data_IF_015733727015
#
_entry.id   IF_015733727015
#
_cell.length_a   1.000
_cell.length_b   1.000
_cell.length_c   1.000
_cell.angle_alpha   90.00
_cell.angle_beta   90.00
_cell.angle_gamma   90.00
#
_symmetry.space_group_name_H-M   'P 1'
#
loop_
_entity.id
_entity.type
_entity.pdbx_description
1 polymer ?
#
# COMPACT_ATOMS: atom_id res chain seq x y z
N UNK A 1 36.35 -90.19 -17.74
CA UNK A 1 36.74 -88.68 -17.84
C UNK A 1 35.94 -87.77 -18.18
N UNK A 2 35.32 -87.13 -17.35
CA UNK A 2 34.38 -86.03 -17.59
C UNK A 2 33.84 -84.88 -18.90
N UNK A 3 33.07 -85.47 -19.59
CA UNK A 3 33.15 -84.10 -20.41
C UNK A 3 31.90 -83.14 -19.62
N UNK A 4 31.79 -82.28 -19.71
CA UNK A 4 31.00 -81.05 -19.05
C UNK A 4 30.13 -80.25 -20.12
N UNK A 5 28.35 -80.37 -19.33
CA UNK A 5 27.67 -79.42 -19.70
C UNK A 5 28.00 -78.48 -19.91
N UNK A 6 27.65 -77.55 -20.82
CA UNK A 6 27.98 -76.02 -21.28
C UNK A 6 26.61 -75.50 -21.93
N UNK A 7 25.31 -75.15 -21.02
CA UNK A 7 24.64 -74.02 -21.35
C UNK A 7 24.25 -73.33 -22.35
N UNK A 8 22.70 -73.31 -22.81
CA UNK A 8 21.99 -72.35 -23.35
C UNK A 8 21.92 -71.50 -22.55
N UNK A 9 22.88 -70.58 -22.13
CA UNK A 9 22.57 -69.20 -21.78
C UNK A 9 22.60 -67.87 -22.65
N UNK A 10 22.94 -68.12 -23.57
CA UNK A 10 23.31 -66.95 -24.98
C UNK A 10 22.02 -66.41 -25.26
N UNK A 11 20.79 -67.24 -25.94
CA UNK A 11 19.52 -67.28 -26.52
C UNK A 11 18.37 -65.90 -25.35
N UNK A 12 18.62 -66.35 -23.76
CA UNK A 12 17.30 -65.55 -23.44
C UNK A 12 18.39 -63.86 -23.11
N UNK A 13 19.16 -63.65 -23.23
CA UNK A 13 19.89 -62.18 -22.69
C UNK A 13 19.25 -61.70 -24.17
N UNK A 14 19.66 -62.13 -25.12
CA UNK A 14 19.83 -61.23 -26.44
C UNK A 14 17.93 -61.11 -26.73
N UNK A 15 17.06 -61.94 -26.04
CA UNK A 15 15.21 -61.23 -26.03
C UNK A 15 15.24 -60.43 -24.85
N UNK A 16 15.51 -60.50 -24.07
CA UNK A 16 15.36 -59.24 -22.87
C UNK A 16 15.67 -58.26 -23.14
N UNK A 17 16.93 -57.99 -23.87
CA UNK A 17 17.34 -56.75 -24.48
C UNK A 17 16.59 -55.61 -25.32
N UNK A 18 16.14 -56.51 -26.41
CA UNK A 18 14.74 -56.11 -27.42
C UNK A 18 13.71 -55.15 -26.78
N UNK A 19 13.17 -56.08 -25.80
CA UNK A 19 12.52 -56.13 -24.83
C UNK A 19 12.17 -54.13 -24.49
N UNK A 20 13.74 -53.75 -23.83
CA UNK A 20 14.13 -52.25 -23.13
C UNK A 20 14.28 -51.26 -24.76
N UNK A 21 13.87 -51.27 -25.84
CA UNK A 21 14.71 -50.55 -26.66
C UNK A 21 13.01 -49.89 -27.28
N UNK A 22 11.77 -50.17 -26.52
CA UNK A 22 10.62 -49.55 -27.42
C UNK A 22 9.78 -48.94 -26.04
N UNK A 23 10.28 -47.42 -25.85
CA UNK A 23 9.01 -46.47 -26.02
C UNK A 23 9.91 -45.06 -25.45
N UNK A 24 10.96 -44.73 -25.72
CA UNK A 24 11.13 -43.62 -26.11
C UNK A 24 11.72 -42.47 -27.54
N UNK A 25 9.95 -42.73 -28.08
CA UNK A 25 9.89 -41.80 -28.69
C UNK A 25 9.52 -40.11 -28.31
N UNK A 26 10.41 -39.73 -27.89
CA UNK A 26 10.69 -38.02 -27.44
C UNK A 26 10.08 -37.09 -29.18
N UNK A 27 8.51 -37.09 -28.44
CA UNK A 27 7.55 -36.29 -29.57
C UNK A 27 8.29 -35.04 -29.52
N UNK A 28 9.32 -34.39 -30.29
CA UNK A 28 9.76 -33.23 -31.04
C UNK A 28 8.40 -33.55 -31.68
N UNK A 29 7.29 -33.31 -31.49
CA UNK A 29 6.72 -32.51 -32.34
C UNK A 29 6.73 -31.03 -31.78
N UNK A 30 6.86 -30.12 -32.76
CA UNK A 30 7.09 -28.59 -32.39
C UNK A 30 5.48 -28.70 -32.39
N UNK A 31 5.80 -28.21 -30.96
CA UNK A 31 4.20 -27.82 -30.28
C UNK A 31 3.88 -26.67 -30.93
N UNK A 32 2.81 -26.53 -31.94
CA UNK A 32 2.36 -25.52 -32.23
C UNK A 32 1.63 -24.45 -31.14
N UNK A 33 2.60 -23.51 -30.96
CA UNK A 33 2.09 -22.84 -30.04
C UNK A 33 0.71 -21.70 -30.36
N UNK A 34 -0.27 -21.89 -29.44
CA UNK A 34 -1.61 -21.50 -30.01
C UNK A 34 -1.92 -20.15 -30.32
N UNK A 35 -2.91 -19.36 -31.10
CA UNK A 35 -3.15 -18.41 -31.53
C UNK A 35 -4.09 -17.57 -30.63
N UNK A 36 -3.98 -16.54 -30.77
CA UNK A 36 -4.91 -15.55 -30.53
C UNK A 36 -6.20 -15.99 -30.72
N UNK A 37 -7.36 -16.14 -29.65
CA UNK A 37 -9.02 -16.66 -29.82
C UNK A 37 -8.78 -18.19 -29.40
N UNK A 38 -7.39 -18.70 -29.39
CA UNK A 38 -7.72 -20.20 -29.17
C UNK A 38 -8.05 -20.44 -27.69
N UNK A 39 -8.82 -21.31 -27.73
CA UNK A 39 -9.56 -21.71 -25.83
C UNK A 39 -8.01 -23.13 -25.45
N UNK A 40 -7.51 -22.28 -24.17
CA UNK A 40 -6.60 -22.76 -23.69
C UNK A 40 -7.10 -23.45 -22.07
N UNK A 41 -6.54 -25.00 -22.37
CA UNK A 41 -6.40 -25.50 -20.74
C UNK A 41 -5.74 -24.96 -19.75
N UNK A 42 -6.53 -24.53 -18.47
CA UNK A 42 -5.65 -24.89 -17.39
C UNK A 42 -6.07 -25.71 -16.39
N UNK A 43 -4.98 -26.47 -16.16
CA UNK A 43 -4.63 -27.59 -15.18
C UNK A 43 -4.92 -27.18 -13.70
N UNK A 44 -6.17 -28.18 -12.88
CA UNK A 44 -6.63 -28.23 -11.86
C UNK A 44 -5.61 -28.76 -10.90
N UNK A 45 -5.93 -28.58 -9.39
CA UNK A 45 -5.30 -28.94 -8.38
C UNK A 45 -3.22 -28.69 -8.29
N UNK A 46 -3.14 -27.35 -8.56
CA UNK A 46 -2.44 -26.80 -8.75
C UNK A 46 -1.46 -26.89 -8.99
N UNK A 47 -1.74 -27.73 -10.68
CA UNK A 47 -0.84 -28.44 -11.51
C UNK A 47 -0.44 -27.29 -12.60
N UNK A 48 1.17 -27.23 -12.45
CA UNK A 48 1.83 -25.73 -13.62
C UNK A 48 1.12 -25.81 -15.18
N UNK A 49 0.40 -24.75 -15.41
CA UNK A 49 0.31 -24.56 -16.73
C UNK A 49 0.68 -23.15 -17.08
N UNK A 50 1.57 -23.73 -18.25
CA UNK A 50 2.65 -22.51 -19.07
C UNK A 50 2.60 -22.75 -20.65
N UNK A 51 2.09 -21.65 -20.93
CA UNK A 51 1.65 -21.24 -21.87
C UNK A 51 2.21 -19.87 -22.94
N UNK A 52 3.58 -20.48 -23.54
CA UNK A 52 3.17 -19.41 -24.47
C UNK A 52 2.71 -18.94 -25.79
N UNK A 53 2.93 -18.02 -26.55
CA UNK A 53 2.24 -17.22 -27.65
C UNK A 53 3.02 -17.14 -28.91
N UNK A 54 2.42 -16.79 -30.23
CA UNK A 54 3.60 -16.68 -31.27
C UNK A 54 4.01 -15.53 -30.80
N UNK A 55 3.81 -14.23 -30.49
CA UNK A 55 4.32 -12.89 -30.55
C UNK A 55 5.39 -12.77 -28.90
N UNK A 56 5.22 -14.00 -28.25
CA UNK A 56 6.36 -13.99 -27.27
C UNK A 56 5.23 -13.96 -25.64
N UNK A 57 4.08 -13.82 -25.66
CA UNK A 57 3.45 -13.37 -24.38
C UNK A 57 3.55 -15.21 -23.52
N UNK A 58 3.91 -14.66 -22.26
CA UNK A 58 3.76 -16.25 -22.01
C UNK A 58 3.29 -16.06 -20.54
N UNK A 59 2.36 -17.03 -20.59
CA UNK A 59 1.62 -17.07 -19.11
C UNK A 59 1.73 -18.31 -17.95
N UNK A 60 2.33 -18.25 -17.09
CA UNK A 60 2.59 -19.26 -16.19
C UNK A 60 1.50 -18.82 -15.28
N UNK A 61 0.54 -20.42 -15.08
CA UNK A 61 -0.42 -20.04 -14.32
C UNK A 61 -0.48 -21.88 -13.14
N UNK A 62 -1.06 -21.77 -12.09
CA UNK A 62 -1.62 -22.95 -11.24
C UNK A 62 -3.16 -22.13 -10.80
N UNK A 63 -4.01 -23.53 -10.75
CA UNK A 63 -5.48 -23.67 -10.60
C UNK A 63 -5.90 -24.82 -9.70
N UNK A 64 -6.80 -24.14 -8.23
CA UNK A 64 -7.17 -25.40 -7.75
C UNK A 64 -7.81 -26.44 -8.50
N UNK A 65 -8.77 -25.96 -9.45
CA UNK A 65 -9.40 -27.01 -10.32
C UNK A 65 -9.36 -26.81 -12.01
N UNK A 66 -9.81 -27.33 -12.34
CA UNK A 66 -9.41 -27.24 -14.54
C UNK A 66 -10.53 -26.09 -14.64
N UNK A 67 -9.69 -25.36 -15.74
CA UNK A 67 -10.68 -23.96 -16.13
C UNK A 67 -10.27 -23.36 -17.74
N UNK A 68 -10.67 -23.04 -18.35
CA UNK A 68 -10.34 -22.35 -20.03
C UNK A 68 -9.93 -21.01 -20.09
N UNK A 69 -8.79 -20.87 -20.50
CA UNK A 69 -8.94 -19.28 -20.86
C UNK A 69 -9.07 -18.93 -22.49
N UNK A 70 -8.76 -17.54 -22.72
CA UNK A 70 -8.92 -16.98 -24.29
C UNK A 70 -8.06 -15.62 -24.15
N UNK A 71 -7.27 -15.90 -24.79
CA UNK A 71 -6.38 -14.39 -25.11
C UNK A 71 -6.75 -13.98 -26.26
N UNK A 72 -7.36 -12.57 -26.33
CA UNK A 72 -7.36 -11.51 -27.88
C UNK A 72 -6.45 -10.49 -27.96
N UNK A 73 -6.35 -10.16 -29.27
CA UNK A 73 -5.44 -8.93 -29.01
C UNK A 73 -6.82 -7.76 -29.45
N UNK A 74 -6.55 -6.14 -28.68
CA UNK A 74 -7.30 -5.21 -29.07
C UNK A 74 -6.24 -4.43 -29.67
N UNK A 75 -6.68 -4.19 -31.05
CA UNK A 75 -5.75 -3.20 -31.66
C UNK A 75 -6.05 -1.51 -31.58
N UNK A 76 -7.01 -1.52 -31.22
CA UNK A 76 -7.31 -0.04 -30.40
C UNK A 76 -7.23 0.42 -28.88
N UNK A 77 -6.11 -0.19 -27.89
CA UNK A 77 -6.54 0.08 -26.31
C UNK A 77 -6.09 1.51 -26.17
N UNK A 78 -6.87 1.45 -25.03
CA UNK A 78 -6.31 3.28 -24.80
C UNK A 78 -5.26 3.42 -24.96
N UNK A 79 -4.93 5.35 -25.04
CA UNK A 79 -3.43 5.06 -25.01
C UNK A 79 -2.98 5.30 -23.41
N UNK A 80 -1.34 5.10 -23.44
CA UNK A 80 -0.83 5.21 -22.17
C UNK A 80 -0.73 6.49 -21.48
N UNK A 81 -1.40 7.63 -22.05
CA UNK A 81 -1.32 8.46 -21.34
C UNK A 81 -1.60 8.79 -19.70
N UNK A 82 -2.29 7.52 -19.04
CA UNK A 82 -3.36 7.78 -18.08
C UNK A 82 -3.25 6.32 -17.47
N UNK A 83 -1.86 6.57 -16.53
CA UNK A 83 -1.73 5.21 -15.57
C UNK A 83 -1.79 6.13 -14.12
N UNK A 84 -2.40 5.15 -13.11
CA UNK A 84 -2.60 5.02 -11.64
C UNK A 84 -1.60 3.53 -11.25
N UNK A 85 -1.42 3.96 -10.01
CA UNK A 85 -1.09 2.85 -9.26
C UNK A 85 0.65 2.82 -9.28
N UNK A 86 1.63 4.08 -9.79
CA UNK A 86 2.64 4.21 -9.97
C UNK A 86 2.61 5.46 -9.82
N UNK A 87 4.35 6.51 -9.18
CA UNK A 87 4.72 7.68 -9.71
C UNK A 87 5.51 7.98 -10.87
N UNK A 88 5.76 9.06 -11.35
CA UNK A 88 6.59 9.49 -12.55
C UNK A 88 5.88 9.13 -13.58
N UNK A 89 5.42 10.37 -14.14
CA UNK A 89 4.76 10.77 -15.70
C UNK A 89 6.11 11.22 -16.68
N UNK A 90 6.30 11.20 -18.05
CA UNK A 90 5.23 10.47 -18.93
C UNK A 90 5.12 8.95 -19.11
N UNK A 91 4.34 8.09 -19.00
CA UNK A 91 3.76 7.27 -19.66
C UNK A 91 3.54 6.81 -20.80
N UNK A 92 4.26 6.06 -22.24
CA UNK A 92 3.96 5.90 -23.11
C UNK A 92 3.64 4.22 -23.65
N UNK A 93 2.45 3.71 -24.35
CA UNK A 93 2.47 2.49 -24.85
C UNK A 93 3.84 2.01 -25.76
N UNK A 94 4.00 0.72 -25.17
CA UNK A 94 5.47 0.02 -26.08
C UNK A 94 5.07 -0.71 -27.30
N UNK A 95 3.07 -0.93 -27.13
CA UNK A 95 2.98 -2.32 -27.98
C UNK A 95 1.79 -1.25 -28.42
N UNK A 96 1.50 -1.94 -29.38
CA UNK A 96 0.43 -1.04 -30.47
C UNK A 96 -1.29 -1.86 -30.83
N UNK A 97 -0.93 -3.05 -29.16
CA UNK A 97 -2.26 -3.56 -28.98
C UNK A 97 -2.50 -4.20 -27.94
N UNK A 98 -3.19 -4.13 -26.72
CA UNK A 98 -3.21 -4.43 -25.60
C UNK A 98 -4.28 -6.76 -25.57
N UNK A 99 -3.60 -7.10 -24.63
CA UNK A 99 -4.22 -8.31 -24.39
C UNK A 99 -5.29 -8.70 -23.22
N UNK A 100 -6.30 -9.36 -24.33
CA UNK A 100 -7.66 -9.34 -23.48
C UNK A 100 -7.44 -10.51 -23.15
N UNK A 101 -7.23 -11.00 -21.44
CA UNK A 101 -7.68 -12.55 -21.05
C UNK A 101 -9.19 -12.48 -20.51
N UNK A 102 -9.52 -13.98 -21.00
CA UNK A 102 -11.17 -14.26 -20.83
C UNK A 102 -11.05 -15.54 -20.20
N UNK A 103 -11.37 -15.66 -18.81
CA UNK A 103 -11.57 -17.08 -18.56
C UNK A 103 -12.93 -17.64 -18.42
N UNK A 104 -13.51 -18.80 -18.27
CA UNK A 104 -14.87 -19.24 -18.44
C UNK A 104 -15.11 -19.27 -17.56
N UNK A 105 -14.67 -18.77 -16.14
CA UNK A 105 -14.99 -18.44 -14.88
C UNK A 105 -14.84 -17.25 -14.17
N UNK A 106 -15.34 -16.80 -13.10
CA UNK A 106 -14.48 -15.78 -12.11
C UNK A 106 -13.57 -16.48 -11.40
N UNK A 107 -12.12 -16.39 -11.60
CA UNK A 107 -11.00 -16.97 -10.87
C UNK A 107 -10.38 -15.74 -10.24
N UNK A 108 -10.40 -15.93 -8.68
CA UNK A 108 -10.05 -14.84 -7.77
C UNK A 108 -8.78 -16.18 -7.01
N UNK A 109 -8.38 -17.06 -7.05
CA UNK A 109 -8.11 -17.96 -6.29
C UNK A 109 -6.71 -18.28 -7.12
N UNK A 110 -6.61 -17.68 -8.29
CA UNK A 110 -5.50 -18.38 -9.62
C UNK A 110 -3.89 -17.84 -8.24
N UNK A 111 -2.75 -18.63 -8.97
CA UNK A 111 -1.72 -18.22 -8.81
C UNK A 111 -1.05 -17.93 -10.09
N UNK A 112 -0.82 -16.36 -10.81
CA UNK A 112 -0.39 -16.11 -12.13
C UNK A 112 0.69 -15.30 -12.17
N UNK A 113 1.38 -15.87 -13.14
CA UNK A 113 2.20 -14.63 -13.77
C UNK A 113 2.09 -14.38 -15.14
N UNK A 114 2.25 -13.26 -15.63
CA UNK A 114 2.66 -12.60 -17.46
C UNK A 114 3.53 -12.61 -17.61
N UNK A 115 3.98 -12.62 -18.79
CA UNK A 115 5.52 -11.89 -19.33
C UNK A 115 4.53 -11.66 -20.53
N UNK A 116 5.31 -9.86 -21.01
CA UNK A 116 5.20 -9.35 -22.25
C UNK A 116 6.24 -8.86 -22.50
N UNK A 117 6.89 -9.44 -23.49
CA UNK A 117 7.94 -9.43 -24.47
C UNK A 117 8.00 -7.66 -24.65
N UNK A 118 9.08 -7.09 -24.98
CA UNK A 118 9.52 -5.66 -25.32
C UNK A 118 10.77 -6.14 -26.06
N UNK A 119 11.30 -4.85 -27.38
CA UNK A 119 12.09 -4.31 -28.07
C UNK A 119 12.99 -3.74 -27.68
N UNK A 120 14.19 -3.83 -27.53
CA UNK A 120 14.89 -3.08 -26.76
C UNK A 120 15.53 -1.79 -27.55
N UNK A 121 15.40 -1.72 -28.92
CA UNK A 121 15.45 -1.08 -30.35
C UNK A 121 14.15 -0.09 -29.91
N UNK A 122 12.94 -0.98 -29.97
CA UNK A 122 11.76 -0.02 -30.45
C UNK A 122 12.23 1.00 -28.67
N UNK A 123 12.17 0.07 -27.09
CA UNK A 123 12.16 1.04 -26.10
C UNK A 123 13.50 2.58 -26.63
N UNK A 124 14.34 1.58 -26.59
CA UNK A 124 15.35 3.44 -27.10
C UNK A 124 15.12 3.58 -28.05
N UNK A 125 14.40 3.97 -29.00
CA UNK A 125 13.71 4.90 -29.76
C UNK A 125 13.01 5.72 -29.54
N UNK A 126 12.18 5.07 -28.56
CA UNK A 126 11.14 6.21 -27.48
C UNK A 126 11.75 6.44 -26.06
N UNK A 127 12.99 5.86 -26.33
CA UNK A 127 13.67 6.91 -24.83
C UNK A 127 13.63 6.44 -23.67
N UNK A 128 12.81 5.59 -23.69
CA UNK A 128 12.42 4.42 -22.38
C UNK A 128 13.33 3.43 -21.95
N UNK A 129 13.74 2.88 -20.84
CA UNK A 129 15.19 2.12 -20.29
C UNK A 129 14.01 1.18 -20.04
N UNK A 130 14.93 0.12 -20.34
CA UNK A 130 14.25 -1.28 -20.21
C UNK A 130 13.83 -1.48 -18.53
N UNK A 131 14.52 -0.85 -17.50
CA UNK A 131 14.14 -0.91 -16.25
C UNK A 131 12.98 0.45 -16.03
N UNK A 132 12.09 0.74 -17.13
CA UNK A 132 11.06 1.57 -16.42
C UNK A 132 9.70 0.73 -17.76
N UNK A 133 9.72 -0.04 -18.07
CA UNK A 133 8.60 -1.29 -18.23
C UNK A 133 7.99 -1.75 -17.35
N UNK A 134 6.61 -1.69 -17.94
CA UNK A 134 5.84 -2.14 -16.62
C UNK A 134 4.80 -2.96 -17.39
N UNK A 135 3.77 -3.59 -16.94
CA UNK A 135 2.54 -4.41 -17.57
C UNK A 135 1.45 -3.39 -17.11
N UNK A 136 0.51 -2.92 -17.28
CA UNK A 136 -0.62 -2.46 -17.18
C UNK A 136 -1.69 -2.78 -17.22
N UNK A 137 -2.68 -2.83 -16.19
CA UNK A 137 -4.24 -3.66 -16.51
C UNK A 137 -5.27 -1.98 -16.68
N UNK A 138 -5.92 -2.54 -17.25
CA UNK A 138 -7.22 -1.62 -17.69
C UNK A 138 -7.97 -1.33 -16.54
N UNK A 139 -8.38 -0.25 -15.65
CA UNK A 139 -9.25 -0.53 -14.67
C UNK A 139 -10.40 0.60 -15.85
N UNK A 140 -11.82 0.53 -15.44
CA UNK A 140 -12.92 1.02 -15.26
C UNK A 140 -13.15 1.39 -16.92
N UNK A 141 -12.01 1.04 -17.96
CA UNK A 141 -12.09 1.32 -19.20
C UNK A 141 -11.31 2.66 -19.70
N UNK A 142 -10.87 3.39 -18.25
CA UNK A 142 -10.50 5.16 -18.56
C UNK A 142 -9.27 5.01 -18.13
N UNK A 143 -8.33 4.47 -17.64
CA UNK A 143 -7.20 4.31 -17.12
C UNK A 143 -6.48 2.93 -16.66
N UNK A 144 -5.00 3.29 -17.10
CA UNK A 144 -4.42 1.82 -16.96
C UNK A 144 -3.74 2.11 -15.52
N UNK A 145 -3.71 0.84 -14.81
CA UNK A 145 -2.76 1.00 -13.43
C UNK A 145 -1.95 -0.08 -13.34
N UNK A 146 -0.87 0.62 -13.01
CA UNK A 146 0.79 -0.21 -12.85
C UNK A 146 0.68 -0.48 -11.52
N UNK A 147 1.12 -1.55 -11.02
CA UNK A 147 1.43 -2.03 -9.79
C UNK A 147 3.25 -2.14 -9.66
N UNK A 148 3.88 -1.44 -8.76
CA UNK A 148 4.97 -1.39 -9.10
C UNK A 148 5.75 -3.28 -7.52
N UNK A 149 4.75 -3.01 -6.79
CA UNK A 149 5.01 -3.88 -5.69
C UNK A 149 4.80 -5.60 -6.34
N UNK A 150 4.36 -5.85 -7.28
CA UNK A 150 4.62 -6.88 -8.53
C UNK A 150 5.05 -7.30 -9.72
N UNK A 151 5.58 -5.94 -9.71
CA UNK A 151 6.81 -5.56 -11.05
C UNK A 151 8.45 -6.87 -10.79
N UNK A 152 8.11 -7.28 -12.02
CA UNK A 152 10.21 -7.77 -12.19
C UNK A 152 9.90 -7.22 -13.53
N UNK A 153 11.54 -6.94 -13.44
CA UNK A 153 11.86 -6.87 -15.11
C UNK A 153 13.57 -7.33 -15.18
N UNK A 154 13.09 -8.54 -16.38
CA UNK A 154 14.21 -9.45 -16.75
C UNK A 154 15.10 -8.81 -17.59
N UNK A 155 16.31 -8.23 -17.01
CA UNK A 155 16.83 -7.57 -18.52
C UNK A 155 17.25 -8.63 -19.49
N UNK A 156 18.04 -9.89 -19.01
CA UNK A 156 18.60 -10.84 -19.76
C UNK A 156 17.64 -11.26 -20.72
N UNK A 157 16.39 -11.56 -20.91
CA UNK A 157 15.37 -12.18 -21.93
C UNK A 157 14.56 -10.97 -22.03
N UNK A 158 14.74 -9.64 -22.13
CA UNK A 158 13.69 -8.29 -22.67
C UNK A 158 12.20 -8.55 -22.34
N UNK A 159 12.21 -9.01 -21.40
CA UNK A 159 10.44 -9.22 -20.69
C UNK A 159 10.21 -8.65 -19.56
N UNK A 160 9.13 -7.94 -19.77
CA UNK A 160 8.41 -7.41 -18.48
C UNK A 160 6.95 -8.46 -17.57
N UNK A 161 7.18 -8.30 -16.45
CA UNK A 161 6.32 -9.39 -15.75
C UNK A 161 5.73 -8.67 -14.32
N UNK A 162 4.28 -9.25 -14.70
CA UNK A 162 3.77 -9.32 -13.53
C UNK A 162 3.26 -10.11 -12.58
N UNK A 163 3.77 -10.79 -11.39
CA UNK A 163 3.64 -11.73 -10.89
C UNK A 163 2.64 -11.89 -9.60
N UNK A 164 2.31 -12.91 -8.69
CA UNK A 164 1.49 -13.32 -7.65
C UNK A 164 0.04 -12.58 -7.84
N UNK A 165 -0.35 -12.79 -9.04
CA UNK A 165 -2.23 -12.27 -9.23
C UNK A 165 -2.75 -13.72 -9.03
N UNK A 166 -3.94 -12.75 -7.91
CA UNK A 166 -4.76 -14.14 -7.56
C UNK A 166 -6.20 -14.05 -8.62
N UNK A 167 -6.16 -13.49 -9.61
CA UNK A 167 -6.88 -13.20 -11.40
C UNK A 167 -6.13 -13.03 -12.51
N UNK A 168 -6.82 -13.19 -13.26
CA UNK A 168 -6.55 -13.07 -14.85
C UNK A 168 -7.69 -12.14 -15.56
N UNK A 169 -8.27 -12.10 -15.49
CA UNK A 169 -9.46 -11.88 -16.20
C UNK A 169 -9.16 -10.18 -16.17
N UNK A 170 -8.67 -9.87 -18.05
CA UNK A 170 -8.59 -8.08 -17.87
C UNK A 170 -8.36 -7.56 -18.85
N UNK A 171 -7.59 -6.70 -19.28
CA UNK A 171 -6.96 -6.16 -20.06
C UNK A 171 -5.73 -5.14 -20.10
N UNK A 172 -4.31 -6.06 -20.51
CA UNK A 172 -3.57 -6.02 -20.24
C UNK A 172 -2.32 -5.14 -21.42
N UNK A 173 -1.62 -3.93 -21.30
CA UNK A 173 -0.84 -3.36 -22.15
C UNK A 173 0.53 -2.84 -21.62
N UNK A 174 1.37 -3.24 -22.63
CA UNK A 174 2.95 -3.02 -21.76
C UNK A 174 2.66 -1.40 -22.37
N UNK A 175 3.57 -0.71 -21.28
CA UNK A 175 3.94 0.56 -20.94
C UNK A 175 5.10 0.82 -20.36
N UNK A 176 5.22 2.31 -21.02
CA UNK A 176 7.26 2.69 -20.38
C UNK A 176 7.06 3.87 -19.97
N UNK A 177 7.91 4.12 -18.38
CA UNK A 177 7.79 5.43 -18.28
C UNK A 177 9.22 6.12 -19.26
N UNK A 178 8.98 7.21 -19.45
CA UNK A 178 10.34 8.20 -20.10
C UNK A 178 10.54 8.65 -19.52
N UNK A 179 10.13 9.31 -17.45
CA UNK A 179 11.36 9.72 -16.95
C UNK A 179 12.40 8.73 -16.73
N UNK A 180 13.63 8.76 -16.56
CA UNK A 180 14.85 8.09 -15.60
C UNK A 180 14.77 7.76 -14.60
N UNK A 181 13.85 6.81 -13.85
CA UNK A 181 14.11 6.34 -13.15
C UNK A 181 15.03 5.26 -12.56
N UNK A 182 15.82 5.52 -11.43
CA UNK A 182 16.76 4.46 -11.17
C UNK A 182 16.03 3.52 -9.82
N UNK A 183 14.96 4.03 -9.02
CA UNK A 183 14.63 2.94 -8.36
C UNK A 183 13.29 3.86 -7.68
N UNK A 184 12.18 2.62 -7.45
CA UNK A 184 10.83 3.57 -6.76
C UNK A 184 11.13 4.58 -5.53
N UNK A 185 10.38 5.49 -6.62
CA UNK A 185 10.47 7.08 -5.87
C UNK A 185 9.22 7.03 -5.14
N UNK A 186 9.67 6.54 -3.52
CA UNK A 186 8.71 7.66 -2.63
C UNK A 186 9.03 8.98 -2.59
N UNK A 187 8.41 9.82 -2.57
CA UNK A 187 8.45 11.44 -2.85
C UNK A 187 9.17 11.43 -1.55
N UNK A 188 10.65 12.35 -1.14
CA UNK A 188 11.05 12.91 -0.42
C UNK A 188 9.85 14.14 0.10
N UNK A 189 10.00 14.32 1.56
CA UNK A 189 9.78 15.36 1.80
C UNK A 189 10.47 16.44 1.71
N UNK A 190 10.08 17.91 1.12
CA UNK A 190 11.14 18.98 1.02
C UNK A 190 10.94 19.45 -0.15
N UNK A 191 11.66 20.65 -0.58
CA UNK A 191 11.72 21.64 -2.04
C UNK A 191 12.87 20.97 -2.22
N UNK A 192 12.83 20.95 -4.31
CA UNK A 192 13.51 20.94 -4.86
C UNK A 192 13.42 19.75 -5.59
N UNK A 193 14.44 19.86 -7.07
CA UNK A 193 13.46 19.01 -8.50
C UNK A 193 13.17 17.51 -8.00
N UNK A 194 13.60 17.04 -6.98
CA UNK A 194 13.97 15.47 -6.74
C UNK A 194 12.87 15.30 -5.67
N UNK A 195 12.03 16.56 -5.03
CA UNK A 195 11.20 16.40 -3.99
C UNK A 195 9.43 16.80 -4.62
N UNK A 196 9.86 16.93 -5.55
CA UNK A 196 8.69 17.88 -6.55
C UNK A 196 8.29 16.89 -7.36
N UNK A 197 6.91 16.68 -7.13
CA UNK A 197 5.83 16.00 -8.13
C UNK A 197 5.07 16.56 -8.83
N UNK A 198 5.69 16.29 -10.22
CA UNK A 198 4.91 17.06 -11.37
C UNK A 198 3.69 16.54 -11.70
N UNK A 199 3.04 16.71 -11.71
CA UNK A 199 1.15 16.82 -11.92
C UNK A 199 1.12 17.82 -13.55
N UNK A 200 0.98 16.66 -14.57
CA UNK A 200 1.36 17.04 -16.43
C UNK A 200 -0.43 17.40 -16.62
N UNK A 201 -1.64 17.38 -15.56
CA UNK A 201 -2.73 17.98 -15.93
C UNK A 201 -3.11 16.93 -17.18
N UNK A 202 -4.47 17.15 -17.61
CA UNK A 202 -5.08 16.56 -18.39
C UNK A 202 -6.53 15.86 -17.58
N UNK A 203 -7.05 15.04 -18.56
CA UNK A 203 -7.93 13.53 -18.27
C UNK A 203 -7.25 12.74 -17.26
N UNK A 204 -7.83 11.54 -16.66
CA UNK A 204 -7.00 11.01 -15.85
C UNK A 204 -6.27 11.31 -14.45
N UNK A 205 -6.21 10.47 -13.66
CA UNK A 205 -5.80 10.15 -12.07
C UNK A 205 -3.94 10.28 -12.19
N UNK A 206 -3.51 11.39 -11.41
CA UNK A 206 -1.99 10.88 -11.04
C UNK A 206 -1.69 10.80 -9.92
N UNK A 207 -0.94 9.57 -9.36
CA UNK A 207 -0.68 9.57 -7.84
C UNK A 207 0.73 10.02 -7.73
N UNK A 208 0.90 10.44 -6.77
CA UNK A 208 1.96 10.66 -5.86
C UNK A 208 2.19 9.97 -4.15
N UNK A 209 3.33 9.46 -3.67
CA UNK A 209 3.15 8.81 -2.57
C UNK A 209 4.82 8.84 -2.49
N UNK A 210 4.43 9.64 -1.02
CA UNK A 210 5.65 9.99 -0.06
C UNK A 210 6.36 9.01 0.74
N UNK A 211 7.72 9.38 1.23
CA UNK A 211 8.22 7.82 2.00
C UNK A 211 7.07 7.89 3.61
N UNK A 212 6.48 8.07 3.83
CA UNK A 212 5.94 7.88 5.04
C UNK A 212 4.38 7.06 4.45
N UNK A 213 4.00 6.77 3.41
CA UNK A 213 3.07 6.38 3.44
C UNK A 213 1.95 7.20 2.55
N UNK A 214 2.09 8.69 2.91
CA UNK A 214 1.10 9.71 2.25
C UNK A 214 0.89 10.03 1.54
N UNK A 215 -0.07 9.14 0.21
CA UNK A 215 -0.43 9.09 -0.55
C UNK A 215 -1.20 10.63 -1.47
N UNK A 216 -1.11 10.86 -2.84
CA UNK A 216 -2.43 12.06 -3.47
C UNK A 216 -2.52 11.20 -4.65
N UNK A 217 -3.88 10.82 -4.82
CA UNK A 217 -4.37 10.63 -6.38
C UNK A 217 -5.03 11.96 -7.17
N UNK A 218 -4.60 12.52 -7.73
CA UNK A 218 -4.96 13.70 -8.29
C UNK A 218 -5.13 13.92 -9.92
N UNK A 219 -6.98 14.25 -10.29
CA UNK A 219 -6.76 14.51 -11.33
C UNK A 219 -6.85 16.06 -11.64
N UNK A 220 -6.47 16.67 -12.48
CA UNK A 220 -6.62 18.12 -12.82
C UNK A 220 -6.52 18.42 -14.31
N UNK A 221 -6.86 19.50 -14.69
CA UNK A 221 -7.14 19.92 -15.85
C UNK A 221 -5.75 20.92 -16.59
N UNK A 222 -5.01 21.11 -15.61
CA UNK A 222 -3.78 21.66 -15.67
C UNK A 222 -2.61 21.35 -15.23
N UNK A 223 -2.01 21.39 -15.97
CA UNK A 223 -0.16 20.93 -14.98
C UNK A 223 0.34 22.14 -13.98
N UNK A 224 0.52 21.41 -12.55
CA UNK A 224 1.37 21.78 -11.61
C UNK A 224 2.42 21.04 -10.85
N UNK A 225 3.34 21.84 -10.42
CA UNK A 225 4.26 20.79 -9.32
C UNK A 225 3.62 21.21 -8.03
N UNK A 226 3.83 19.55 -7.17
CA UNK A 226 3.32 19.46 -5.80
C UNK A 226 4.15 19.26 -5.12
N UNK A 227 4.84 19.80 -3.85
CA UNK A 227 5.84 19.50 -2.53
C UNK A 227 4.97 19.26 -1.41
N UNK A 228 5.27 18.27 -0.68
CA UNK A 228 5.52 18.21 0.70
C UNK A 228 6.16 18.44 1.31
N UNK A 229 6.13 19.34 2.62
CA UNK A 229 7.49 19.61 3.37
C UNK A 229 6.63 18.90 5.02
N UNK A 230 7.56 18.68 5.94
CA UNK A 230 6.88 18.23 7.26
C UNK A 230 7.58 19.66 8.60
N UNK A 231 6.70 20.17 8.82
CA UNK A 231 6.97 21.18 9.67
C UNK A 231 6.52 20.07 11.12
N UNK A 232 7.70 20.49 12.08
CA UNK A 232 7.70 19.89 13.82
C UNK A 232 7.32 20.85 14.14
N UNK A 233 6.39 20.57 14.72
CA UNK A 233 5.51 21.00 16.61
C UNK A 233 4.25 21.98 15.56
N UNK A 234 3.32 21.74 16.87
CA UNK A 234 2.05 22.17 16.57
C UNK A 234 0.98 22.64 17.70
N UNK A 235 1.27 23.86 17.17
CA UNK A 235 0.62 25.39 18.21
C UNK A 235 -0.23 24.68 18.97
N UNK A 236 -0.71 24.42 19.84
CA UNK A 236 -2.19 23.27 20.63
C UNK A 236 -3.07 24.45 20.10
N UNK A 237 -3.17 25.73 20.76
CA UNK A 237 -4.10 26.83 20.52
C UNK A 237 -4.66 26.65 19.24
N UNK A 238 -4.13 25.84 17.95
CA UNK A 238 -4.94 26.22 16.30
C UNK A 238 -5.53 24.77 16.79
N UNK A 239 -5.43 24.17 17.60
CA UNK A 239 -6.24 22.35 17.58
C UNK A 239 -7.65 22.88 17.89
N UNK A 240 -8.77 22.32 17.60
CA UNK A 240 -10.16 22.20 17.93
C UNK A 240 -10.19 21.29 19.22
N UNK A 241 -10.86 22.25 20.38
CA UNK A 241 -11.47 21.58 21.60
C UNK A 241 -11.24 20.48 21.87
N UNK A 242 -11.06 19.83 22.64
CA UNK A 242 -11.35 18.63 23.20
C UNK A 242 -10.78 17.60 22.21
N UNK A 243 -9.26 17.99 21.16
CA UNK A 243 -8.70 16.98 20.16
C UNK A 243 -6.98 17.23 20.68
N UNK A 244 -6.18 16.41 20.11
CA UNK A 244 -4.86 16.02 20.52
C UNK A 244 -4.42 15.79 18.90
N UNK A 245 -3.17 15.89 18.51
CA UNK A 245 -2.87 15.54 17.11
C UNK A 245 -2.03 14.07 17.41
N UNK A 246 -2.16 13.67 16.48
CA UNK A 246 -1.93 11.79 16.71
C UNK A 246 -0.37 12.01 16.41
N UNK A 247 0.15 12.87 15.40
CA UNK A 247 1.44 12.92 15.10
C UNK A 247 2.67 14.47 15.82
N UNK A 248 3.43 14.53 15.87
CA UNK A 248 4.07 15.83 16.99
C UNK A 248 4.37 17.03 15.52
N UNK A 249 4.11 16.70 14.38
CA UNK A 249 4.10 16.98 12.91
C UNK A 249 3.13 17.73 12.21
N UNK A 250 2.97 18.38 11.10
CA UNK A 250 2.18 18.81 9.74
C UNK A 250 2.71 18.61 8.61
N UNK A 251 1.85 18.16 7.87
CA UNK A 251 1.88 18.10 6.39
C UNK A 251 1.93 19.39 5.73
N UNK A 252 2.89 20.04 4.97
CA UNK A 252 2.52 21.48 4.17
C UNK A 252 2.53 21.11 3.14
N UNK A 253 1.44 20.73 2.41
CA UNK A 253 1.33 20.96 0.79
C UNK A 253 1.45 21.86 0.40
N UNK A 254 1.91 22.53 -0.93
CA UNK A 254 2.28 23.65 -1.74
C UNK A 254 2.07 23.22 -3.04
N UNK A 255 1.37 23.70 -3.90
CA UNK A 255 1.33 23.49 -5.52
C UNK A 255 1.82 24.82 -6.22
N UNK A 256 2.06 24.63 -7.67
CA UNK A 256 2.79 25.98 -8.32
C UNK A 256 1.44 26.69 -8.51
N UNK A 257 0.09 25.96 -8.45
CA UNK A 257 -0.91 27.01 -8.66
C UNK A 257 -2.00 26.74 -7.48
N UNK A 258 -1.68 27.28 -6.38
CA UNK A 258 -3.04 26.97 -5.39
C UNK A 258 -4.88 27.11 -5.51
N UNK A 259 -4.63 28.00 -6.71
CA UNK A 259 -6.00 28.63 -7.56
C UNK A 259 -6.64 26.94 -8.29
N UNK A 260 -5.81 26.47 -8.81
CA UNK A 260 -6.15 25.14 -9.52
C UNK A 260 -7.46 24.68 -8.93
N UNK A 261 -8.40 24.45 -9.50
CA UNK A 261 -9.29 23.03 -9.57
C UNK A 261 -8.28 21.57 -9.71
N UNK A 262 -8.50 20.62 -8.69
CA UNK A 262 -8.34 19.37 -9.06
C UNK A 262 -9.42 18.63 -8.69
N UNK A 263 -9.99 17.54 -9.03
CA UNK A 263 -10.36 16.18 -8.32
C UNK A 263 -9.31 15.30 -8.00
N UNK A 264 -9.30 15.16 -6.15
CA UNK A 264 -8.34 14.48 -5.79
C UNK A 264 -8.82 13.90 -4.69
N UNK A 265 -8.00 12.79 -4.27
CA UNK A 265 -7.63 12.02 -2.85
C UNK A 265 -6.95 11.97 -2.51
N UNK A 266 -6.48 12.16 -0.78
CA UNK A 266 -5.85 12.21 -0.24
C UNK A 266 -5.87 10.52 0.53
N UNK A 267 -4.60 9.82 0.55
CA UNK A 267 -4.82 8.59 1.63
C UNK A 267 -3.68 8.69 2.79
N UNK A 268 -3.92 9.33 4.34
CA UNK A 268 -3.35 9.33 5.07
C UNK A 268 -2.43 8.20 5.74
N UNK A 269 -1.30 7.93 6.03
CA UNK A 269 -0.97 6.89 6.76
C UNK A 269 -1.47 7.20 8.27
N UNK A 270 -2.14 6.19 8.75
CA UNK A 270 -2.55 6.24 10.35
C UNK A 270 -1.93 4.92 10.94
N UNK A 271 -0.58 4.28 10.68
CA UNK A 271 0.51 2.99 10.24
C UNK A 271 0.77 2.77 9.15
N UNK A 272 2.16 2.99 9.40
CA UNK A 272 2.82 1.95 7.92
C UNK A 272 2.82 0.52 8.63
N UNK A 273 2.24 -0.28 8.09
CA UNK A 273 2.98 -1.89 7.94
C UNK A 273 3.97 -2.18 7.37
N UNK A 274 4.45 -3.31 8.04
CA UNK A 274 4.79 -4.50 7.71
C UNK A 274 4.46 -6.06 8.84
N UNK A 275 4.09 -6.88 8.58
CA UNK A 275 3.81 -8.17 9.10
C UNK A 275 5.23 -8.81 9.46
N UNK A 276 5.25 -9.38 10.40
CA UNK A 276 6.16 -10.99 9.99
C UNK A 276 6.52 -11.74 11.39
N UNK A 277 6.46 -12.92 10.96
CA UNK A 277 6.91 -13.76 11.50
C UNK A 277 7.19 -14.68 9.61
N UNK A 278 8.17 -14.31 8.54
CA UNK A 278 9.51 -14.28 8.80
C UNK A 278 10.38 -13.69 7.63
N UNK A 279 9.73 -12.39 7.66
CA UNK A 279 10.19 -11.34 6.78
C UNK A 279 10.56 -10.04 7.76
N UNK A 280 11.89 -10.21 8.25
CA UNK A 280 12.86 -8.86 9.13
C UNK A 280 12.31 -7.80 8.20
N UNK A 281 11.58 -6.63 9.27
CA UNK A 281 11.40 -5.10 8.65
C UNK A 281 11.49 -4.13 9.67
N UNK A 282 12.89 -3.60 9.42
CA UNK A 282 12.83 -2.13 10.10
C UNK A 282 12.09 -1.23 10.57
N UNK A 283 11.72 -1.39 12.22
CA UNK A 283 10.42 -0.99 12.53
C UNK A 283 10.65 0.99 12.48
N UNK A 284 9.70 1.37 11.77
CA UNK A 284 9.11 2.73 12.26
C UNK A 284 7.51 2.67 13.07
N UNK A 285 7.71 1.85 14.10
CA UNK A 285 7.13 1.57 14.75
C UNK A 285 5.65 3.20 15.54
N UNK A 286 5.78 4.06 14.44
CA UNK A 286 5.50 5.34 15.52
C UNK A 286 3.54 5.48 15.88
N UNK A 287 2.84 4.94 14.61
CA UNK A 287 1.37 5.67 14.82
C UNK A 287 0.33 4.29 15.21
N UNK A 288 0.69 3.54 15.62
CA UNK A 288 -0.35 2.44 16.33
C UNK A 288 -0.08 2.57 18.03
N UNK A 289 1.25 2.73 18.56
CA UNK A 289 2.01 2.80 19.78
C UNK A 289 1.20 4.11 20.04
N UNK A 290 1.43 5.36 19.01
CA UNK A 290 0.35 6.34 19.98
C UNK A 290 -0.82 6.89 20.30
N UNK A 291 -1.04 5.87 19.14
CA UNK A 291 -2.91 5.39 18.77
C UNK A 291 -3.36 4.79 19.98
N UNK A 292 -2.48 3.30 20.48
CA UNK A 292 -2.72 2.81 21.74
C UNK A 292 -2.78 3.49 23.19
N UNK A 293 -1.60 4.61 23.01
CA UNK A 293 -1.49 5.28 24.63
C UNK A 293 -2.44 6.12 24.15
N UNK A 294 -3.01 6.50 23.54
CA UNK A 294 -4.01 8.07 23.02
C UNK A 294 -5.22 7.19 23.27
N UNK A 295 -5.47 5.88 23.08
CA UNK A 295 -6.98 5.62 23.01
C UNK A 295 -7.71 4.97 24.70
N UNK A 296 -8.69 5.06 25.74
CA UNK A 296 -8.92 4.37 26.57
C UNK A 296 -9.43 3.09 25.97
N UNK A 297 -9.06 1.97 26.73
CA UNK A 297 -9.75 0.49 26.67
C UNK A 297 -11.36 0.23 25.72
N UNK A 298 -11.17 -0.16 24.67
CA UNK A 298 -12.61 -0.43 23.67
C UNK A 298 -12.97 0.65 22.65
N UNK A 299 -12.37 1.64 22.32
CA UNK A 299 -12.32 2.70 21.26
C UNK A 299 -11.96 1.97 20.06
N UNK A 300 -12.47 2.46 18.93
CA UNK A 300 -12.29 2.20 17.32
C UNK A 300 -11.39 3.31 17.21
N UNK A 301 -10.29 3.46 16.12
CA UNK A 301 -9.84 3.87 15.37
C UNK A 301 -10.82 4.69 14.68
N UNK A 302 -11.53 3.84 14.06
CA UNK A 302 -12.99 4.25 12.76
C UNK A 302 -13.49 5.72 13.43
N UNK A 303 -13.62 5.57 15.04
CA UNK A 303 -14.11 6.55 15.90
C UNK A 303 -13.90 7.66 16.31
N UNK A 304 -12.21 7.63 16.18
CA UNK A 304 -11.27 8.99 17.03
C UNK A 304 -10.87 9.38 16.06
N UNK A 305 -9.78 9.01 14.96
CA UNK A 305 -9.61 9.66 13.60
C UNK A 305 -10.27 10.62 12.90
N UNK A 306 -9.58 11.44 12.71
CA UNK A 306 -10.29 13.05 11.69
C UNK A 306 -8.91 13.66 11.25
N UNK A 307 -8.70 13.38 10.35
CA UNK A 307 -8.08 14.38 9.55
C UNK A 307 -8.38 15.83 9.35
N UNK A 308 -7.58 17.05 9.47
CA UNK A 308 -7.94 17.93 9.94
C UNK A 308 -7.04 19.20 8.86
N UNK A 309 -7.49 20.52 8.14
CA UNK A 309 -6.82 21.02 7.66
C UNK A 309 -6.80 22.62 7.63
N UNK A 310 -5.85 22.92 7.61
CA UNK A 310 -5.76 24.46 7.69
C UNK A 310 -4.40 25.47 6.10
N UNK A 311 -5.16 26.43 6.54
CA UNK A 311 -4.73 27.59 5.26
C UNK A 311 -2.95 27.79 5.12
N UNK A 312 -2.24 27.13 4.11
CA UNK A 312 -0.62 27.74 3.98
C UNK A 312 -0.47 28.61 5.01
N UNK A 313 -0.98 29.79 4.64
CA UNK A 313 -0.34 30.95 5.30
C UNK A 313 -1.14 31.32 6.49
N UNK A 314 -2.00 30.68 7.39
CA UNK A 314 -2.53 30.91 8.61
C UNK A 314 -2.39 31.48 9.78
N UNK A 315 -1.85 32.46 9.94
CA UNK A 315 -1.15 32.33 11.18
C UNK A 315 -2.44 32.20 12.87
N UNK A 316 -3.44 32.57 12.69
CA UNK A 316 -4.46 32.78 13.46
C UNK A 316 -5.35 31.31 13.26
N UNK A 317 -5.59 30.78 11.90
CA UNK A 317 -6.47 30.28 12.04
C UNK A 317 -6.45 28.70 12.64
N UNK A 318 -7.43 28.12 13.42
CA UNK A 318 -7.46 27.23 13.67
C UNK A 318 -7.64 25.88 12.58
N UNK A 319 -7.17 24.53 12.82
CA UNK A 319 -7.16 23.46 12.09
C UNK A 319 -8.75 22.94 12.03
N UNK A 320 -9.28 23.08 10.92
CA UNK A 320 -10.58 22.48 10.59
C UNK A 320 -10.67 21.01 10.70
N UNK A 321 -11.58 20.37 11.04
CA UNK A 321 -11.62 18.86 10.78
C UNK A 321 -12.35 18.83 9.85
N UNK A 322 -11.57 17.58 9.05
CA UNK A 322 -12.84 16.98 7.64
C UNK A 322 -13.85 16.27 8.39
N UNK A 323 -15.22 16.64 8.03
CA UNK A 323 -16.07 16.19 8.19
C UNK A 323 -16.48 14.53 7.94
N UNK A 324 -16.64 13.80 9.04
CA UNK A 324 -16.72 12.17 9.23
C UNK A 324 -17.40 11.97 7.64
N UNK A 325 -18.40 12.50 7.36
CA UNK A 325 -19.45 12.08 6.32
C UNK A 325 -18.09 12.01 4.88
N UNK A 326 -17.31 13.31 5.13
CA UNK A 326 -16.26 13.18 3.70
C UNK A 326 -14.57 12.63 4.35
N UNK A 327 -14.72 11.70 5.20
CA UNK A 327 -13.53 10.62 5.08
C UNK A 327 -13.70 9.46 5.39
N UNK A 328 -12.73 8.52 5.26
CA UNK A 328 -12.98 6.98 5.55
C UNK A 328 -11.39 6.53 6.25
N UNK A 329 -11.97 6.33 7.59
CA UNK A 329 -10.43 5.42 8.06
C UNK A 329 -11.08 3.90 7.95
N UNK A 330 -9.88 3.28 7.48
CA UNK A 330 -9.65 1.63 6.96
C UNK A 330 -8.51 1.04 7.78
N UNK A 331 -9.59 -0.07 8.40
CA UNK A 331 -8.08 -0.71 9.82
C UNK A 331 -7.62 -1.60 9.15
N UNK A 332 -7.93 -1.80 8.14
CA UNK A 332 -7.87 -3.37 7.35
C UNK A 332 -8.00 -3.57 5.61
N UNK A 333 -7.39 -3.98 5.18
CA UNK A 333 -5.37 -4.77 5.34
C UNK A 333 -4.83 -3.60 5.71
N UNK A 334 -5.41 -2.37 5.25
CA UNK A 334 -4.05 -0.88 5.53
C UNK A 334 -4.76 -0.28 6.32
N UNK A 335 -3.99 0.49 7.64
CA UNK A 335 -4.87 1.31 8.22
C UNK A 335 -4.63 2.56 7.82
N UNK A 336 -5.29 3.27 7.31
CA UNK A 336 -5.23 4.95 6.58
C UNK A 336 -6.59 5.72 6.49
N UNK A 337 -6.11 6.87 6.27
CA UNK A 337 -7.58 7.81 6.60
C UNK A 337 -7.33 8.04 5.02
N UNK A 338 -8.69 7.66 4.57
CA UNK A 338 -9.19 8.46 2.94
C UNK A 338 -9.93 9.52 2.90
N UNK A 339 -9.51 10.24 2.19
CA UNK A 339 -10.38 11.80 2.12
C UNK A 339 -10.67 11.88 0.56
N UNK A 340 -11.89 11.74 -0.18
CA UNK A 340 -11.95 11.74 -1.84
C UNK A 340 -12.48 13.04 -1.97
N UNK A 341 -12.56 13.64 -3.18
CA UNK A 341 -13.15 14.65 -3.26
C UNK A 341 -12.05 15.99 -3.20
N UNK A 342 -11.56 15.66 -3.04
CA UNK A 342 -10.48 17.11 -2.53
C UNK A 342 -10.31 17.85 -3.64
N UNK A 343 -11.13 19.85 -3.74
CA UNK A 343 -10.98 20.18 -4.81
C UNK A 343 -10.02 21.24 -4.72
N UNK A 344 -9.21 21.23 -4.12
CA UNK A 344 -7.49 22.32 -2.95
C UNK A 344 -6.54 21.28 -2.63
N UNK A 345 -5.42 21.00 -3.49
CA UNK A 345 -4.51 20.25 -2.43
C UNK A 345 -3.74 20.97 -0.95
N UNK A 346 -3.59 22.48 -1.69
CA UNK A 346 -2.56 23.57 -0.61
C UNK A 346 -3.33 23.34 0.81
N UNK A 347 -2.26 23.61 1.90
CA UNK A 347 -2.75 23.70 2.56
C UNK A 347 -1.86 22.64 3.92
N UNK A 348 -2.17 23.41 5.36
CA UNK A 348 -1.18 22.14 6.17
C UNK A 348 -2.40 20.85 6.88
N UNK A 349 -1.98 19.63 7.02
CA UNK A 349 -2.55 18.98 7.21
C UNK A 349 -2.26 17.94 8.45
N UNK A 350 -3.05 17.45 9.66
CA UNK A 350 -2.72 16.45 10.13
C UNK A 350 -3.63 15.72 10.71
N UNK A 351 -3.36 14.42 11.93
CA UNK A 351 -4.46 13.67 12.50
C UNK A 351 -4.80 14.57 13.41
N UNK A 352 -6.08 14.16 13.60
CA UNK A 352 -6.85 14.40 15.12
C UNK A 352 -7.04 13.41 15.79
N UNK A 353 -6.63 13.04 17.14
CA UNK A 353 -7.17 11.95 17.77
C UNK A 353 -8.59 13.02 18.77
N UNK A 354 -9.97 12.80 18.49
CA UNK A 354 -11.02 13.39 19.65
C UNK A 354 -10.93 12.73 20.85
N UNK A 355 -11.29 13.19 21.95
CA UNK A 355 -11.41 12.32 22.89
C UNK A 355 -12.47 11.21 22.79
N UNK A 356 -12.80 10.35 23.07
CA UNK A 356 -13.85 9.50 23.50
C UNK A 356 -14.94 9.74 24.03
N UNK A 357 -15.79 9.46 23.12
CA UNK A 357 -17.09 9.65 23.88
C UNK A 357 -17.80 8.66 24.71
N UNK A 358 -17.54 9.01 25.70
CA UNK A 358 -18.03 7.83 26.83
C UNK A 358 -19.35 7.08 26.20
N UNK A 359 -19.62 5.69 25.65
CA UNK A 359 -20.25 4.93 26.02
C UNK A 359 -21.63 5.14 26.67
N UNK A 360 -22.59 5.67 26.68
CA UNK A 360 -23.64 6.27 27.35
C UNK A 360 -23.73 7.31 28.39
N UNK A 361 -22.91 8.39 28.27
CA UNK A 361 -22.95 9.62 29.18
C UNK A 361 -23.43 10.43 28.60
N UNK A 362 -24.82 10.53 29.55
CA UNK A 362 -26.38 11.85 28.82
C UNK A 362 -25.22 12.73 28.56
N UNK A 363 -25.77 13.45 27.74
CA UNK A 363 -25.64 15.40 27.87
C UNK A 363 -26.03 16.11 29.27
N UNK A 364 -25.15 17.27 29.88
CA UNK A 364 -24.82 17.84 30.96
C UNK A 364 -24.21 17.03 32.09
N UNK A 365 -22.59 17.64 31.96
CA UNK A 365 -22.03 18.49 33.50
C UNK A 365 -21.17 19.02 32.75
N UNK A 366 -20.82 20.23 33.31
CA UNK A 366 -19.49 21.27 33.00
C UNK A 366 -18.38 20.97 33.65
N UNK A 367 -17.48 20.30 33.40
CA UNK A 367 -15.99 20.43 34.17
C UNK A 367 -15.46 21.48 34.92
N UNK A 368 -16.41 22.04 35.35
CA UNK A 368 -15.52 23.18 36.35
C UNK A 368 -16.25 23.42 37.93
N UNK A 369 -16.10 22.31 38.47
CA UNK A 369 -16.23 22.69 39.76
C UNK A 369 -15.75 21.53 40.94
N UNK A 370 -14.64 21.31 40.97
CA UNK A 370 -13.99 20.65 42.18
C UNK A 370 -12.81 20.62 42.00
N UNK A 371 -12.38 21.53 42.92
CA UNK A 371 -11.08 21.89 43.93
C UNK A 371 -11.14 23.14 45.08
N UNK A 372 -10.95 23.27 46.13
CA UNK A 372 -11.13 23.68 47.22
C UNK A 372 -12.31 23.57 47.68
N UNK A 373 -11.95 22.84 48.81
CA UNK A 373 -12.54 22.75 50.42
C UNK A 373 -12.00 21.53 51.27
N UNK A 374 -10.77 21.94 51.99
CA UNK A 374 -10.59 21.07 53.07
C UNK A 374 -10.43 22.39 54.11
N UNK A 375 -11.22 22.36 55.19
CA UNK A 375 -10.64 23.40 56.15
C UNK A 375 -11.75 24.34 56.33
N UNK A 376 -12.82 24.07 56.73
CA UNK A 376 -12.98 24.49 58.41
C UNK A 376 -14.43 24.12 59.12
N UNK A 377 -14.60 23.66 60.16
CA UNK A 377 -15.65 22.96 61.06
C UNK A 377 -15.69 24.05 62.21
N UNK A 378 -15.80 25.12 62.07
CA UNK A 378 -15.93 25.82 63.52
C UNK A 378 -16.89 25.42 64.56
N UNK A 379 -16.81 24.97 65.12
CA UNK A 379 -17.92 24.56 66.52
C UNK A 379 -18.03 25.65 68.08
N UNK A 380 -18.51 27.02 67.72
CA UNK A 380 -18.85 27.69 69.04
C UNK A 380 -19.76 26.87 69.82
N UNK A 381 -19.68 26.31 71.07
CA UNK A 381 -20.10 26.60 72.09
C UNK A 381 -19.59 26.50 73.31
N UNK A 382 -19.12 27.27 73.92
CA UNK A 382 -19.55 27.34 75.91
C UNK A 382 -18.30 27.03 77.05
N UNK A 383 -18.03 28.01 77.65
CA UNK A 383 -16.98 28.04 78.43
C UNK A 383 -17.33 27.40 79.39
N UNK A 384 -16.53 27.33 80.97
CA UNK A 384 -15.18 27.55 81.21
C UNK A 384 -14.75 26.73 82.75
N UNK A 385 -12.84 26.43 82.03
CA UNK A 385 -12.82 25.61 83.06
C UNK A 385 -11.28 25.37 83.74
N UNK A 386 -10.47 26.20 84.01
CA UNK A 386 -9.55 26.18 85.06
C UNK A 386 -7.98 24.82 85.09
N UNK A 387 -7.08 25.42 84.49
CA UNK A 387 -5.41 24.90 85.79
C UNK A 387 -4.34 23.59 85.23
N UNK A 388 -3.23 24.03 85.30
CA UNK A 388 -2.27 23.42 85.31
C UNK A 388 -1.78 22.21 84.62
N UNK A 389 -0.64 22.06 84.95
CA UNK A 389 0.48 21.77 85.34
C UNK A 389 1.91 20.82 84.59
N UNK A 390 2.42 20.93 84.57
CA UNK A 390 4.03 19.79 84.31
C UNK A 390 4.06 19.13 83.51
N UNK A 391 5.34 18.37 82.65
CA UNK A 391 6.61 18.14 82.98
C UNK A 391 7.11 16.99 81.99
N UNK A 392 8.27 16.92 81.82
CA UNK A 392 9.22 15.94 81.92
C UNK A 392 8.76 14.93 80.72
N UNK A 393 9.63 14.31 80.03
CA UNK A 393 11.33 13.98 80.26
C UNK A 393 11.69 12.93 79.57
N UNK A 394 12.41 12.74 78.85
CA UNK A 394 13.58 11.44 79.11
C UNK A 394 12.61 10.54 77.65
N UNK A 395 13.42 9.11 77.13
CA UNK A 395 15.48 9.60 76.87
C UNK A 395 15.29 8.80 75.38
N UNK A 396 16.34 8.70 74.96
CA UNK A 396 17.28 7.41 74.17
C UNK A 396 16.70 6.51 72.93
N UNK A 397 17.24 6.26 72.30
CA UNK A 397 18.87 6.42 71.78
C UNK A 397 18.91 4.72 70.71
N UNK A 398 19.60 5.10 69.63
CA UNK A 398 20.19 3.92 69.19
C UNK A 398 19.15 3.05 68.63
N UNK A 399 19.76 2.13 67.24
CA UNK A 399 20.91 2.22 66.25
C UNK A 399 20.22 1.42 65.12
N UNK A 400 20.97 1.58 64.10
CA UNK A 400 21.66 0.41 63.12
C UNK A 400 21.52 -0.64 62.44
N UNK A 401 21.79 -0.33 60.59
CA UNK A 401 22.19 -1.68 60.34
C UNK A 401 21.14 -2.28 59.72
N UNK A 402 21.14 -2.14 58.36
CA UNK A 402 21.71 -2.98 57.48
C UNK A 402 21.26 -4.37 56.54
N UNK A 403 20.77 -5.09 55.77
CA UNK A 403 20.48 -6.03 55.37
C UNK A 403 20.27 -5.94 53.79
#
# INVERSE_FOLDING_TARGET
MSFCTQWPGAVTLLLCLLCLCNNAKAQNETQKLPNFGDTIQILGAMERTDQDFQDGLALDLFSPRNRTLIVKQNTTPLGAQFVSGTTGEPFVALSNYSYIIQMNETANDLIAKIEIPYEPEKLNAMGVQEANTYVATLADKKSWVVSESTRNIHRSENNTRIIKMTSLDGEYLLVGRKTVDTSNIFVQYGQGATRTVNLTGGVGIQEAEFVDGLRFSVQSSMALNMNVDIHHGIDITSLPAGTQSLNSFVWVVNTSNPSAMVDAQMLVPCESLLRTKDGILVNLEVNRNMLVALKPAGSSPTTMLTVAKRALNSSSGQFKPVSKDAQLVRELPEDRVQIPGMMQLDGQYLILVTEPKAVGGSKDRNPFTRLIKSGLRDTSSTRPGTNNISSAQRDQTCDSDLG
#
